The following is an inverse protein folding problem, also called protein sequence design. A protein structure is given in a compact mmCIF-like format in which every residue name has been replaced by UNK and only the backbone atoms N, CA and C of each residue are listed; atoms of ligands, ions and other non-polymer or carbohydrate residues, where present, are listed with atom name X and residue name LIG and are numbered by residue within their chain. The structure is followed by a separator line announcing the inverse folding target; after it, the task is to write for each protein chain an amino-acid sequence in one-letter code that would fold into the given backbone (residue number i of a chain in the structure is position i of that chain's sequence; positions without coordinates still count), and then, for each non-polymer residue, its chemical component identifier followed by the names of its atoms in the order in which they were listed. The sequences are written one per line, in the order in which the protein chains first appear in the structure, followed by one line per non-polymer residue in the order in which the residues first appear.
data_IF_800406095400
#
_entry.id   IF_800406095400
#
_cell.length_a   1.000
_cell.length_b   1.000
_cell.length_c   1.000
_cell.angle_alpha   90.00
_cell.angle_beta   90.00
_cell.angle_gamma   90.00
#
_symmetry.space_group_name_H-M   'P 1'
#
loop_
_entity.id
_entity.type
_entity.pdbx_description
1 polymer ?
#
# COMPACT_ATOMS: atom_id res chain seq x y z
N UNK A 1 13.47 -0.88 18.82
CA UNK A 1 13.03 -1.84 19.36
C UNK A 1 11.37 -2.27 19.42
N UNK A 2 11.24 -2.98 18.23
CA UNK A 2 9.85 -3.11 18.28
C UNK A 2 8.78 -4.12 19.36
N UNK A 3 7.42 -3.76 19.95
CA UNK A 3 7.02 -4.03 21.01
C UNK A 3 5.91 -5.22 20.51
N UNK A 4 6.11 -6.62 20.91
CA UNK A 4 4.96 -7.38 20.16
C UNK A 4 4.30 -7.78 21.32
N UNK A 5 3.95 -6.82 22.36
CA UNK A 5 2.59 -7.34 23.57
C UNK A 5 1.45 -7.03 23.10
N UNK A 6 0.69 -7.70 23.04
CA UNK A 6 -0.80 -7.37 22.20
C UNK A 6 -1.11 -6.30 22.76
N UNK A 7 -1.10 -6.42 24.17
CA UNK A 7 -1.83 -5.09 24.82
C UNK A 7 -0.84 -3.39 24.83
N UNK A 8 0.24 -3.51 23.44
CA UNK A 8 0.27 -2.39 23.34
C UNK A 8 -0.08 -2.12 21.94
N UNK A 9 -0.90 -3.10 20.87
CA UNK A 9 -1.21 -2.68 20.25
C UNK A 9 -2.67 -1.78 19.94
N UNK A 10 -2.13 -0.55 19.18
CA UNK A 10 -3.69 0.36 18.79
C UNK A 10 -4.32 0.41 17.76
N UNK A 11 -5.70 0.29 18.06
CA UNK A 11 -6.67 -0.21 17.20
C UNK A 11 -7.52 0.85 16.50
N UNK A 12 -7.25 1.28 15.80
CA UNK A 12 -7.92 2.39 15.00
C UNK A 12 -9.46 2.02 13.94
N UNK A 13 -10.28 2.81 14.20
CA UNK A 13 -11.64 2.71 13.49
C UNK A 13 -11.44 3.38 12.27
N UNK A 14 -11.78 2.58 11.16
CA UNK A 14 -11.70 2.45 9.62
C UNK A 14 -12.11 4.09 9.36
N UNK A 15 -12.32 4.67 8.41
CA UNK A 15 -12.46 5.78 7.86
C UNK A 15 -14.02 5.74 7.04
N UNK A 16 -15.36 6.56 7.86
CA UNK A 16 -16.62 6.19 7.44
C UNK A 16 -16.97 6.38 5.93
N UNK A 17 -16.08 7.28 5.44
CA UNK A 17 -16.19 7.76 4.01
C UNK A 17 -15.12 7.06 3.08
N UNK A 18 -15.86 6.59 1.47
CA UNK A 18 -14.46 6.51 0.51
C UNK A 18 -13.36 7.81 0.46
N UNK A 19 -14.23 8.86 0.31
CA UNK A 19 -13.59 9.88 0.12
C UNK A 19 -12.53 10.86 1.40
N UNK A 20 -12.83 10.29 2.79
CA UNK A 20 -12.19 10.84 3.84
C UNK A 20 -11.15 9.59 3.67
N UNK A 21 -11.21 8.34 3.41
CA UNK A 21 -10.29 7.02 3.32
C UNK A 21 -9.10 7.67 2.13
N UNK A 22 -9.29 8.37 0.54
CA UNK A 22 -8.73 8.74 -0.13
C UNK A 22 -8.17 9.93 0.32
N UNK A 23 -7.97 10.66 0.87
CA UNK A 23 -7.80 12.20 1.20
C UNK A 23 -6.76 11.32 2.74
N UNK A 24 -6.79 10.73 3.68
CA UNK A 24 -5.92 10.38 4.40
C UNK A 24 -4.77 9.60 3.30
N UNK A 25 -5.13 8.96 2.70
CA UNK A 25 -4.07 8.51 1.98
C UNK A 25 -2.85 8.87 0.66
N UNK A 26 -4.10 9.99 0.41
CA UNK A 26 -3.39 11.23 -0.49
C UNK A 26 -2.19 12.02 0.51
N UNK A 27 -2.70 12.14 1.91
CA UNK A 27 -1.70 12.77 2.46
C UNK A 27 -0.65 12.01 3.68
N UNK A 28 -1.14 11.09 3.59
CA UNK A 28 0.14 10.13 3.86
C UNK A 28 1.28 10.47 2.64
N UNK A 29 0.93 9.91 1.89
CA UNK A 29 1.85 9.82 0.39
C UNK A 29 2.87 10.91 0.23
N UNK A 30 2.08 12.03 0.23
CA UNK A 30 2.59 13.70 0.64
C UNK A 30 3.36 13.59 1.62
N UNK A 31 3.56 12.60 2.40
CA UNK A 31 4.83 12.88 3.61
C UNK A 31 6.18 12.30 2.47
N UNK A 32 6.35 11.05 1.97
CA UNK A 32 7.04 10.64 1.10
C UNK A 32 8.29 11.58 0.68
N UNK A 33 8.11 12.80 0.54
CA UNK A 33 9.36 13.85 0.44
C UNK A 33 9.93 14.18 1.62
N UNK A 34 9.46 14.05 2.68
CA UNK A 34 10.01 14.32 4.12
C UNK A 34 10.62 13.09 4.67
N UNK A 35 10.46 11.82 4.25
CA UNK A 35 10.82 10.78 4.50
C UNK A 35 11.94 10.30 3.80
N UNK A 36 12.23 11.24 2.34
CA UNK A 36 13.44 10.99 1.85
C UNK A 36 14.77 11.48 2.70
N UNK A 37 14.38 12.40 3.30
CA UNK A 37 15.20 13.38 4.33
C UNK A 37 15.79 12.54 5.83
N UNK A 38 14.84 11.99 6.02
CA UNK A 38 14.22 11.57 7.39
C UNK A 38 14.97 9.70 8.08
N UNK A 39 14.64 9.21 6.77
CA UNK A 39 14.32 8.15 6.45
C UNK A 39 14.78 7.48 5.20
N UNK A 40 16.03 7.57 4.97
CA UNK A 40 16.03 7.09 3.05
C UNK A 40 15.66 6.07 2.93
N UNK A 41 15.91 4.83 3.61
CA UNK A 41 15.99 3.68 3.32
C UNK A 41 14.29 3.29 3.21
N UNK A 42 13.20 3.81 4.24
CA UNK A 42 11.92 3.47 4.30
C UNK A 42 11.40 4.54 3.03
N UNK A 43 11.74 5.73 2.54
CA UNK A 43 11.43 6.37 0.73
C UNK A 43 12.03 5.19 -0.31
N UNK A 44 12.98 4.71 -0.18
CA UNK A 44 13.05 3.48 -1.40
C UNK A 44 12.50 2.37 -1.34
N UNK A 45 12.18 2.09 0.06
CA UNK A 45 11.05 1.00 -0.13
C UNK A 45 9.71 1.22 -0.75
N UNK A 46 9.11 2.51 -0.26
CA UNK A 46 7.80 3.23 -0.87
C UNK A 46 8.00 3.58 -2.20
N UNK A 47 9.12 4.02 -2.71
CA UNK A 47 9.30 4.14 -3.94
C UNK A 47 9.52 2.78 -4.85
N UNK A 48 10.29 1.62 -4.22
CA UNK A 48 10.18 0.57 -5.18
C UNK A 48 8.72 -0.34 -5.28
N UNK A 49 7.73 -0.20 -3.79
CA UNK A 49 6.56 -0.14 -3.78
C UNK A 49 5.45 0.21 -5.47
N UNK A 50 5.83 2.06 -5.41
CA UNK A 50 5.08 2.70 -6.27
C UNK A 50 6.04 2.44 -7.71
N UNK A 51 6.89 1.95 -8.31
CA UNK A 51 7.03 1.54 -9.35
C UNK A 51 6.90 0.16 -9.68
N UNK A 52 6.91 -0.73 -8.50
CA UNK A 52 6.39 -2.12 -9.52
C UNK A 52 4.92 -1.90 -9.96
N UNK A 53 4.22 -1.60 -9.03
CA UNK A 53 2.87 -1.05 -9.31
C UNK A 53 3.12 -0.38 -10.42
N UNK A 54 3.31 0.39 -10.67
CA UNK A 54 3.12 1.09 -12.20
C UNK A 54 3.58 0.14 -13.54
N UNK A 55 4.96 -0.49 -12.86
CA UNK A 55 4.90 -1.45 -13.96
C UNK A 55 4.48 -2.68 -14.15
N UNK A 56 3.42 -2.91 -13.52
CA UNK A 56 2.51 -3.97 -13.45
C UNK A 56 1.33 -3.50 -13.82
N UNK A 57 0.83 -2.37 -13.93
CA UNK A 57 -0.08 -1.45 -14.46
C UNK A 57 -0.25 -1.41 -15.84
N UNK A 58 1.09 -0.65 -16.48
CA UNK A 58 1.77 -0.47 -17.53
C UNK A 58 1.83 -1.94 -18.14
N UNK A 59 2.28 -2.68 -17.81
CA UNK A 59 2.40 -3.96 -18.68
C UNK A 59 1.06 -5.28 -18.54
N UNK A 60 -0.02 -4.38 -18.01
CA UNK A 60 -1.13 -5.56 -17.99
C UNK A 60 -1.91 -4.56 -19.55
N UNK A 61 -1.29 -3.53 -19.95
CA UNK A 61 -1.81 -2.47 -21.01
C UNK A 61 -1.80 -3.82 -22.07
N UNK A 62 -0.78 -4.63 -22.13
CA UNK A 62 0.13 -5.76 -23.43
C UNK A 62 -0.26 -7.04 -22.87
N UNK A 63 -1.19 -7.58 -21.68
CA UNK A 63 -1.49 -8.67 -21.93
C UNK A 63 -0.87 -9.60 -22.44
N UNK A 64 0.63 -9.83 -21.60
CA UNK A 64 1.95 -10.48 -22.09
C UNK A 64 1.47 -11.87 -20.80
N UNK A 65 2.17 -13.17 -21.16
CA UNK A 65 2.68 -13.76 -20.36
C UNK A 65 3.36 -13.65 -18.84
N UNK A 66 4.60 -13.02 -19.54
CA UNK A 66 5.31 -11.99 -18.49
C UNK A 66 4.86 -10.95 -17.32
N UNK A 67 3.51 -10.50 -18.00
CA UNK A 67 2.59 -9.68 -16.94
C UNK A 67 1.95 -10.19 -16.23
N UNK A 68 1.03 -11.60 -16.58
CA UNK A 68 0.51 -12.22 -15.74
C UNK A 68 2.14 -13.00 -14.66
N UNK A 69 2.91 -13.45 -15.07
CA UNK A 69 3.95 -14.17 -14.50
C UNK A 69 4.42 -12.96 -13.32
N UNK A 70 4.51 -11.99 -13.96
CA UNK A 70 5.51 -10.72 -12.20
C UNK A 70 4.31 -10.43 -11.41
N UNK A 71 2.99 -10.17 -12.22
CA UNK A 71 1.51 -10.31 -11.00
C UNK A 71 1.05 -11.53 -9.98
N UNK A 72 1.69 -12.91 -9.98
CA UNK A 72 1.47 -13.69 -9.68
C UNK A 72 2.48 -13.67 -8.42
N UNK A 73 3.64 -13.42 -9.23
CA UNK A 73 5.10 -13.39 -8.26
C UNK A 73 4.49 -11.93 -7.22
N UNK A 74 3.78 -11.34 -7.55
CA UNK A 74 3.34 -10.08 -6.58
C UNK A 74 3.11 -10.42 -5.38
N UNK A 75 1.67 -11.54 -5.71
CA UNK A 75 0.65 -11.66 -5.21
C UNK A 75 1.31 -12.58 -4.00
N UNK A 76 2.36 -13.68 -4.64
CA UNK A 76 2.88 -14.73 -3.96
C UNK A 76 3.67 -13.80 -2.38
N UNK A 77 4.20 -12.92 -3.13
CA UNK A 77 5.43 -12.29 -1.96
C UNK A 77 4.16 -11.35 -0.85
N UNK A 78 3.46 -10.77 -1.45
CA UNK A 78 2.40 -9.85 -0.40
C UNK A 78 1.50 -11.18 0.26
N UNK A 79 1.35 -11.94 0.05
CA UNK A 79 0.81 -13.35 0.75
C UNK A 79 1.68 -13.49 1.75
N UNK A 80 2.64 -13.76 1.71
CA UNK A 80 3.29 -13.81 2.71
C UNK A 80 4.06 -13.19 3.54
N UNK A 81 3.98 -11.94 3.48
CA UNK A 81 4.16 -10.85 4.43
C UNK A 81 2.73 -10.82 4.61
N UNK A 82 2.08 -10.73 4.27
CA UNK A 82 0.41 -10.58 4.84
C UNK A 82 -0.01 -11.50 5.86
N UNK A 83 0.45 -12.80 5.45
CA UNK A 83 0.16 -14.28 6.10
C UNK A 83 1.20 -13.87 7.64
N UNK A 84 2.67 -13.71 7.58
CA UNK A 84 3.42 -12.93 8.61
C UNK A 84 2.67 -12.10 9.74
N UNK A 85 2.27 -10.60 9.14
CA UNK A 85 1.47 -9.96 9.61
C UNK A 85 0.37 -10.29 10.56
N UNK A 86 -0.43 -11.08 10.07
CA UNK A 86 -1.57 -11.90 10.08
C UNK A 86 -1.32 -12.70 11.71
N UNK A 87 -0.48 -13.45 11.84
CA UNK A 87 0.47 -14.28 13.07
C UNK A 87 0.81 -13.57 13.72
N UNK A 88 1.60 -12.06 13.37
CA UNK A 88 2.06 -11.29 14.82
C UNK A 88 0.94 -10.09 14.95
N UNK A 89 0.07 -9.87 14.68
CA UNK A 89 -1.01 -8.85 15.16
C UNK A 89 -2.19 -9.74 15.58
N UNK A 90 -2.76 -10.96 15.61
CA UNK A 90 -3.44 -11.76 15.75
C UNK A 90 -5.29 -11.47 14.81
N UNK A 91 -4.26 -11.16 14.02
CA UNK A 91 -5.98 -10.20 12.99
C UNK A 91 -6.08 -11.30 11.70
N UNK A 92 -7.31 -11.84 11.62
CA UNK A 92 -7.63 -12.70 10.84
C UNK A 92 -7.25 -12.49 9.56
N UNK A 93 -7.24 -13.40 7.92
CA UNK A 93 -6.91 -13.05 6.67
C UNK A 93 -8.66 -13.44 6.38
N UNK A 94 -8.85 -12.06 5.23
CA UNK A 94 -9.87 -12.56 4.29
C UNK A 94 -9.17 -12.22 2.96
N UNK A 95 -9.00 -13.49 2.64
CA UNK A 95 -8.63 -13.95 1.35
C UNK A 95 -9.39 -13.48 -0.02
N UNK A 96 -10.73 -13.17 0.16
CA UNK A 96 -11.32 -12.31 -1.27
C UNK A 96 -11.18 -11.02 -1.32
N UNK A 97 -11.00 -10.18 0.27
CA UNK A 97 -10.81 -8.83 -0.02
C UNK A 97 -8.99 -8.71 -0.05
N UNK A 98 -8.27 -9.76 0.05
CA UNK A 98 -6.44 -9.64 -0.02
C UNK A 98 -6.74 -9.84 -2.22
N UNK A 99 -7.40 -10.42 -2.75
CA UNK A 99 -7.58 -10.83 -4.12
C UNK A 99 -8.14 -9.30 -5.03
N UNK A 100 -9.41 -9.48 -4.18
CA UNK A 100 -9.77 -7.55 -4.85
C UNK A 100 -8.93 -6.79 -4.41
N UNK A 101 -8.07 -6.96 -3.24
CA UNK A 101 -7.31 -5.58 -3.04
C UNK A 101 -6.08 -5.11 -4.45
N UNK A 102 -5.55 -6.27 -4.48
CA UNK A 102 -4.49 -6.68 -5.42
C UNK A 102 -4.82 -6.34 -6.59
N UNK A 103 -6.20 -6.96 -7.26
CA UNK A 103 -6.11 -6.05 -8.39
C UNK A 103 -6.84 -4.50 -8.61
N UNK A 104 -6.99 -3.90 -7.42
CA UNK A 104 -7.04 -3.08 -7.52
C UNK A 104 -5.38 -2.02 -7.00
N UNK A 105 -4.58 -2.53 -6.65
CA UNK A 105 -3.24 -2.05 -6.21
C UNK A 105 -2.35 -1.13 -7.67
N UNK A 106 -2.47 -1.83 -8.64
CA UNK A 106 -1.73 -1.23 -9.65
C UNK A 106 -1.98 -0.46 -10.29
N UNK A 107 -3.26 0.25 -9.94
CA UNK A 107 -4.10 1.17 -10.30
C UNK A 107 -4.17 2.71 -9.32
N UNK A 108 -4.17 1.60 -8.09
CA UNK A 108 -4.76 2.82 -6.63
C UNK A 108 -3.22 3.54 -6.32
N UNK A 109 -2.19 2.72 -6.08
CA UNK A 109 -0.96 2.85 -5.92
C UNK A 109 -0.16 4.31 -6.32
N UNK A 110 -0.50 3.64 -8.33
CA UNK A 110 0.10 4.79 -8.46
C UNK A 110 -0.31 6.43 -8.43
N UNK A 111 -2.06 6.36 -8.53
CA UNK A 111 -2.55 7.61 -8.54
C UNK A 111 -2.51 8.06 -7.22
N UNK A 112 -2.58 7.66 -5.88
CA UNK A 112 -2.47 8.07 -4.61
C UNK A 112 -1.42 8.51 -4.45
N UNK A 113 -0.08 7.92 -5.15
CA UNK A 113 1.28 8.45 -4.92
C UNK A 113 1.30 9.49 -5.93
N UNK A 114 1.09 9.92 -7.09
CA UNK A 114 1.00 11.12 -8.00
C UNK A 114 0.18 12.23 -7.02
N UNK A 115 -0.86 11.66 -7.02
CA UNK A 115 -2.20 12.97 -6.10
C UNK A 115 -1.30 13.18 -4.75
N UNK A 116 -0.63 12.37 -4.01
CA UNK A 116 0.11 12.92 -2.93
C UNK A 116 1.49 13.99 -3.20
N UNK A 117 2.19 13.58 -4.20
CA UNK A 117 3.31 15.19 -4.95
C UNK A 117 2.45 15.92 -5.26
N UNK A 118 1.43 16.19 -6.06
CA UNK A 118 1.12 17.30 -6.66
C UNK A 118 -0.41 17.77 -5.68
N UNK A 119 -1.16 16.87 -5.04
CA UNK A 119 -2.49 17.63 -4.44
C UNK A 119 -2.03 18.48 -3.30
N UNK A 120 -3.37 19.69 -3.17
CA UNK A 120 -3.43 20.02 -2.14
C UNK A 120 -4.31 19.53 -0.89
N UNK A 121 -4.26 18.70 0.33
CA UNK A 121 -5.03 17.87 1.16
C UNK A 121 -5.34 18.89 2.43
N UNK A 122 -7.02 18.63 2.61
CA UNK A 122 -7.43 19.52 3.90
C UNK A 122 -7.29 19.08 5.18
N UNK A 123 -6.64 19.57 6.14
CA UNK A 123 -6.38 19.29 7.71
C UNK A 123 -7.38 18.69 8.35
N UNK A 124 -8.57 19.59 7.81
CA UNK A 124 -9.57 19.12 8.49
C UNK A 124 -10.91 18.73 8.20
N UNK A 125 -11.42 17.46 8.35
CA UNK A 125 -12.48 16.58 8.46
C UNK A 125 -12.31 15.92 10.23
#
# INVERSE_FOLDING_TARGET
IFNYNPNSFVTTLPKNSFVSYINQRIRWSSNSKQNLKSNPLFFVFLLSAFLANCSIAFSLIYFSGLSIFLFLIKLFLEAFVLFIGSRLFLTPISYLTYIMWNVIQPIYIPFVGIAGLIGKYSWKE
#
